data_IF_103584136663
#
_entry.id   IF_103584136663
#
_cell.length_a   1.000
_cell.length_b   1.000
_cell.length_c   1.000
_cell.angle_alpha   90.00
_cell.angle_beta   90.00
_cell.angle_gamma   90.00
#
_symmetry.space_group_name_H-M   'P 1'
#
loop_
_entity.id
_entity.type
_entity.pdbx_description
1 polymer ?
#
# COMPACT_ATOMS: atom_id res chain seq x y z
N UNK A 1 3.58 -48.99 8.46
CA UNK A 1 1.82 -49.45 8.39
C UNK A 1 1.57 -47.89 7.78
N UNK A 2 0.48 -48.36 6.63
CA UNK A 2 0.06 -48.01 5.40
C UNK A 2 -1.45 -47.87 5.10
N UNK A 3 -1.79 -46.83 5.08
CA UNK A 3 -3.82 -46.27 5.34
C UNK A 3 -3.52 -46.04 3.77
N UNK A 4 -4.91 -46.59 3.27
CA UNK A 4 -5.10 -46.47 2.21
C UNK A 4 -6.24 -45.37 2.02
N UNK A 5 -5.86 -44.84 0.34
CA UNK A 5 -6.66 -43.34 0.40
C UNK A 5 -7.87 -44.20 -0.69
N UNK A 6 -9.08 -43.58 0.31
CA UNK A 6 -10.25 -43.98 -0.40
C UNK A 6 -11.36 -42.52 -1.38
N UNK A 7 -11.59 -42.85 -2.54
CA UNK A 7 -12.40 -42.00 -3.10
C UNK A 7 -13.33 -42.83 -3.89
N UNK A 8 -15.23 -42.32 -3.61
CA UNK A 8 -15.51 -42.73 -5.07
C UNK A 8 -16.74 -41.38 -4.93
N UNK A 9 -16.52 -40.98 -6.12
CA UNK A 9 -17.77 -41.11 -7.51
C UNK A 9 -18.88 -40.60 -6.67
N UNK A 10 -19.78 -39.94 -7.37
CA UNK A 10 -20.99 -38.91 -7.30
C UNK A 10 -20.92 -38.16 -7.69
N UNK A 11 -21.25 -38.59 -8.96
CA UNK A 11 -22.78 -38.70 -10.47
C UNK A 11 -23.39 -37.77 -10.71
N UNK A 12 -23.59 -37.04 -11.72
CA UNK A 12 -24.24 -36.10 -12.47
C UNK A 12 -25.88 -36.64 -12.21
N UNK A 13 -26.65 -35.58 -11.70
CA UNK A 13 -27.80 -35.34 -12.40
C UNK A 13 -27.86 -33.94 -13.42
N UNK A 14 -28.94 -34.41 -14.41
CA UNK A 14 -28.87 -33.19 -15.46
C UNK A 14 -30.39 -33.48 -15.78
N UNK A 15 -31.29 -32.25 -15.00
CA UNK A 15 -32.08 -31.22 -15.66
C UNK A 15 -32.49 -29.88 -15.22
N UNK A 16 -33.03 -29.19 -15.80
CA UNK A 16 -34.22 -29.09 -17.12
C UNK A 16 -35.20 -28.22 -16.65
N UNK A 17 -34.92 -27.03 -17.77
CA UNK A 17 -36.13 -25.78 -17.99
C UNK A 17 -36.52 -25.54 -16.74
N UNK A 18 -36.98 -24.00 -17.00
CA UNK A 18 -37.33 -22.69 -18.21
C UNK A 18 -37.64 -21.75 -17.84
N UNK A 19 -37.18 -21.00 -18.61
CA UNK A 19 -38.37 -19.93 -19.44
C UNK A 19 -38.43 -18.58 -18.00
N UNK A 20 -37.95 -17.35 -18.64
CA UNK A 20 -38.60 -15.99 -18.83
C UNK A 20 -38.49 -14.93 -18.11
N UNK A 21 -37.86 -13.42 -18.32
CA UNK A 21 -37.69 -12.63 -18.15
C UNK A 21 -36.58 -11.55 -18.95
N UNK A 22 -37.23 -10.90 -19.93
CA UNK A 22 -37.07 -9.63 -20.18
C UNK A 22 -37.10 -8.53 -18.71
N UNK A 23 -36.16 -7.93 -19.61
CA UNK A 23 -36.52 -6.49 -18.69
C UNK A 23 -34.60 -5.91 -18.63
N UNK A 24 -34.45 -4.67 -19.77
CA UNK A 24 -33.65 -3.68 -19.45
C UNK A 24 -31.71 -4.18 -19.86
N UNK A 25 -32.12 -3.63 -21.55
CA UNK A 25 -30.03 -3.15 -21.71
C UNK A 25 -29.46 -2.09 -21.21
N UNK A 26 -28.44 -2.55 -20.51
CA UNK A 26 -27.66 -1.52 -20.27
C UNK A 26 -27.32 -0.46 -21.88
N UNK A 27 -27.97 0.75 -21.50
CA UNK A 27 -26.94 1.97 -22.49
C UNK A 27 -25.99 2.19 -23.45
N UNK A 28 -25.63 1.35 -24.33
CA UNK A 28 -24.03 1.63 -24.78
C UNK A 28 -24.15 3.03 -25.14
N UNK A 29 -23.45 3.91 -24.61
CA UNK A 29 -22.87 5.45 -24.24
C UNK A 29 -22.27 5.41 -25.47
N UNK A 30 -22.36 6.16 -26.75
CA UNK A 30 -22.21 6.63 -27.99
C UNK A 30 -21.07 7.35 -27.53
N UNK A 31 -19.75 7.21 -27.10
CA UNK A 31 -18.63 8.23 -27.13
C UNK A 31 -18.60 9.19 -28.49
N UNK A 32 -19.57 9.78 -29.03
CA UNK A 32 -19.32 10.88 -29.86
C UNK A 32 -17.90 11.60 -29.35
N UNK A 33 -16.43 11.30 -29.75
CA UNK A 33 -16.16 12.61 -30.14
C UNK A 33 -15.92 13.94 -29.25
N UNK A 34 -15.20 14.15 -28.27
CA UNK A 34 -14.87 15.47 -28.11
C UNK A 34 -13.37 15.98 -29.36
N UNK A 35 -13.91 16.97 -30.05
CA UNK A 35 -13.23 17.45 -31.12
C UNK A 35 -11.83 18.34 -30.11
N UNK A 36 -10.65 18.16 -31.06
CA UNK A 36 -9.50 18.45 -30.20
C UNK A 36 -8.61 17.29 -28.97
N UNK A 37 -8.55 16.13 -29.97
CA UNK A 37 -7.67 15.13 -29.43
C UNK A 37 -6.71 14.93 -29.66
N UNK A 38 -5.27 15.42 -29.79
CA UNK A 38 -4.36 14.94 -29.46
C UNK A 38 -4.05 14.33 -28.50
N UNK A 39 -4.10 12.81 -29.03
CA UNK A 39 -4.01 11.87 -28.10
C UNK A 39 -2.45 11.77 -27.93
N UNK A 40 -1.65 11.60 -27.20
CA UNK A 40 -0.29 11.03 -27.04
C UNK A 40 -0.42 10.10 -28.00
N UNK A 41 0.61 9.37 -29.12
CA UNK A 41 1.30 8.66 -29.77
C UNK A 41 1.38 7.28 -28.31
N UNK A 42 1.65 6.31 -28.80
CA UNK A 42 1.76 5.00 -28.42
C UNK A 42 3.36 5.16 -27.95
N UNK A 43 4.07 6.25 -28.60
CA UNK A 43 5.58 6.13 -28.39
C UNK A 43 5.81 7.25 -27.72
N UNK A 44 5.22 8.15 -27.73
CA UNK A 44 4.97 9.33 -26.65
C UNK A 44 4.65 8.94 -25.34
N UNK A 45 3.66 8.22 -25.24
CA UNK A 45 3.32 7.25 -24.00
C UNK A 45 4.43 6.59 -23.30
N UNK A 46 5.04 5.64 -24.31
CA UNK A 46 6.13 4.83 -23.70
C UNK A 46 7.40 5.82 -23.38
N UNK A 47 7.19 6.63 -23.92
CA UNK A 47 8.66 7.72 -23.64
C UNK A 47 7.86 8.51 -22.10
N UNK A 48 7.08 9.10 -21.94
CA UNK A 48 6.77 9.52 -20.84
C UNK A 48 7.01 8.57 -19.50
N UNK A 49 6.56 7.14 -19.83
CA UNK A 49 6.91 5.84 -18.61
C UNK A 49 7.78 6.03 -18.94
N UNK A 50 8.96 6.17 -19.57
CA UNK A 50 10.54 5.57 -19.09
C UNK A 50 11.25 6.97 -18.92
N UNK A 51 10.65 7.98 -18.96
CA UNK A 51 10.97 9.66 -18.12
C UNK A 51 10.95 9.24 -16.45
N UNK A 52 10.03 8.59 -16.59
CA UNK A 52 9.18 8.08 -14.99
C UNK A 52 10.21 7.74 -14.27
N UNK A 53 10.23 6.14 -14.92
CA UNK A 53 11.13 5.52 -14.45
C UNK A 53 12.58 5.84 -13.96
N UNK A 54 12.96 6.73 -15.28
CA UNK A 54 14.46 7.13 -15.10
C UNK A 54 14.33 8.60 -13.30
N UNK A 55 13.48 9.08 -13.12
CA UNK A 55 13.16 10.08 -12.54
C UNK A 55 13.07 9.52 -10.96
N UNK A 56 12.00 8.52 -10.82
CA UNK A 56 11.85 7.36 -9.76
C UNK A 56 13.15 6.98 -9.39
N UNK A 57 14.18 6.05 -10.48
CA UNK A 57 15.54 6.12 -10.17
C UNK A 57 16.65 6.80 -9.95
N UNK A 58 16.48 8.40 -9.99
CA UNK A 58 16.91 9.58 -9.31
C UNK A 58 16.59 9.53 -8.31
N UNK A 59 15.34 10.07 -7.62
CA UNK A 59 14.66 10.49 -6.34
C UNK A 59 15.47 9.01 -5.01
N UNK A 60 16.68 8.19 -5.48
CA UNK A 60 16.67 7.37 -4.11
C UNK A 60 17.22 7.85 -3.11
N UNK A 61 17.06 7.97 -2.23
CA UNK A 61 16.99 8.06 -0.79
C UNK A 61 18.12 7.06 -0.48
N UNK A 62 19.01 7.16 0.15
CA UNK A 62 19.79 6.20 1.37
C UNK A 62 18.74 6.15 2.51
N UNK A 63 18.39 4.69 2.97
CA UNK A 63 17.76 4.07 3.93
C UNK A 63 18.06 4.86 5.24
N UNK A 64 19.79 5.26 5.83
CA UNK A 64 20.11 5.43 6.54
C UNK A 64 19.97 7.04 6.95
N UNK A 65 19.99 8.09 5.64
CA UNK A 65 19.48 9.18 5.95
C UNK A 65 18.18 9.52 6.16
N UNK A 66 16.97 8.60 5.89
CA UNK A 66 15.74 8.88 6.08
C UNK A 66 15.36 9.02 7.91
N UNK A 67 16.19 8.14 8.49
CA UNK A 67 16.10 7.82 10.26
C UNK A 67 16.46 9.10 10.49
N UNK A 68 17.51 9.83 10.25
CA UNK A 68 18.05 11.68 10.23
C UNK A 68 17.35 12.43 9.92
N UNK A 69 16.34 12.58 8.73
CA UNK A 69 15.74 13.69 8.00
C UNK A 69 14.32 13.62 8.39
N UNK A 70 13.84 12.62 8.58
CA UNK A 70 12.36 12.93 9.48
C UNK A 70 12.77 13.96 10.49
N UNK A 71 12.02 15.13 10.20
CA UNK A 71 12.22 16.54 11.11
C UNK A 71 11.28 15.98 12.34
N UNK A 72 11.81 14.97 13.55
CA UNK A 72 11.43 14.91 14.25
C UNK A 72 11.60 15.51 15.91
N UNK A 73 10.96 16.72 15.02
CA UNK A 73 10.90 17.67 16.59
C UNK A 73 9.60 16.90 17.09
N UNK A 74 10.12 16.24 17.83
CA UNK A 74 9.13 15.28 18.88
C UNK A 74 8.54 15.47 20.02
N UNK A 75 9.18 16.93 20.50
CA UNK A 75 8.89 17.19 21.39
C UNK A 75 7.84 18.76 21.98
N UNK A 76 7.28 18.04 21.04
CA UNK A 76 5.69 18.90 21.49
C UNK A 76 5.58 18.43 22.63
N UNK A 77 5.55 18.82 24.04
CA UNK A 77 4.78 18.76 25.44
C UNK A 77 3.75 18.93 25.50
N UNK A 78 2.73 19.49 24.20
CA UNK A 78 1.33 19.98 24.19
C UNK A 78 1.05 18.37 23.26
N UNK A 79 0.03 18.06 24.46
CA UNK A 79 -0.93 16.73 23.62
C UNK A 79 -1.77 17.56 22.57
N UNK A 80 -2.36 16.70 22.09
CA UNK A 80 -3.20 17.13 20.75
C UNK A 80 -4.63 17.18 21.56
N UNK A 81 -5.41 17.90 21.28
CA UNK A 81 -6.82 18.27 22.10
C UNK A 81 -7.59 17.43 21.36
N UNK A 82 -7.40 16.24 20.62
CA UNK A 82 -8.27 15.39 20.19
C UNK A 82 -7.30 13.94 20.44
N UNK A 83 -8.52 12.86 20.43
CA UNK A 83 -7.92 11.65 20.91
C UNK A 83 -7.41 11.43 19.52
N UNK A 84 -6.15 10.43 20.04
CA UNK A 84 -4.70 10.10 18.96
C UNK A 84 -5.46 9.24 18.46
N UNK A 85 -5.86 9.07 16.63
CA UNK A 85 -6.78 8.23 15.85
C UNK A 85 -5.72 6.98 16.25
N UNK A 86 -6.84 5.37 16.03
CA UNK A 86 -6.61 4.15 16.35
C UNK A 86 -6.40 3.33 14.94
N UNK A 87 -5.20 3.00 14.45
CA UNK A 87 -4.91 2.64 13.57
C UNK A 87 -4.90 0.66 13.67
N UNK A 88 -4.96 -0.12 12.67
CA UNK A 88 -4.84 -1.31 12.36
C UNK A 88 -4.27 -1.77 10.44
N UNK A 89 -3.33 -2.81 10.91
CA UNK A 89 -2.43 -3.18 9.81
C UNK A 89 -2.80 -4.64 9.50
N UNK A 90 -3.02 -4.98 8.27
CA UNK A 90 -3.09 -6.53 8.02
C UNK A 90 -2.36 -7.12 6.69
N UNK A 91 -1.88 -8.21 6.35
CA UNK A 91 -1.41 -8.72 4.76
C UNK A 91 -2.77 -9.43 4.43
N UNK A 92 -3.18 -9.14 2.77
CA UNK A 92 -3.79 -9.78 2.24
C UNK A 92 -3.97 -9.93 0.94
N UNK A 93 -3.49 -11.21 0.34
CA UNK A 93 -3.79 -12.40 1.27
C UNK A 93 -2.70 -13.11 2.08
N UNK A 94 -2.12 -13.35 3.25
CA UNK A 94 -1.77 -13.65 3.98
C UNK A 94 -0.01 -14.09 3.62
N UNK A 95 -1.13 -15.39 2.59
CA UNK A 95 -0.07 -16.48 1.66
C UNK A 95 0.00 -16.03 0.52
N UNK A 96 0.77 -14.90 -0.49
CA UNK A 96 1.05 -14.71 -1.82
C UNK A 96 1.85 -14.46 -1.53
N UNK A 97 2.67 -14.48 -2.74
CA UNK A 97 3.56 -13.78 -3.52
C UNK A 97 3.61 -12.40 -3.97
N UNK A 98 1.99 -11.76 -4.02
CA UNK A 98 1.76 -11.08 -4.62
C UNK A 98 0.58 -10.43 -3.16
N UNK A 99 1.10 -9.62 -2.11
CA UNK A 99 -0.05 -9.32 -1.01
C UNK A 99 0.13 -7.73 -0.83
N UNK A 100 -1.11 -7.71 -0.23
CA UNK A 100 -1.73 -5.82 -0.28
C UNK A 100 -1.59 -5.70 1.36
N UNK A 101 -0.44 -4.85 1.75
CA UNK A 101 -0.35 -4.37 3.58
C UNK A 101 -1.31 -3.18 3.27
N UNK A 102 -2.84 -3.93 3.98
CA UNK A 102 -4.08 -2.61 3.86
C UNK A 102 -3.59 -2.10 5.46
N UNK A 103 -3.58 -0.78 5.44
CA UNK A 103 -3.76 0.18 6.52
C UNK A 103 -5.02 0.64 7.08
N UNK A 104 -5.22 0.67 7.88
CA UNK A 104 -6.93 1.21 8.11
C UNK A 104 -6.69 2.42 9.29
N UNK A 105 -7.10 3.34 8.89
CA UNK A 105 -6.26 4.43 10.04
C UNK A 105 -8.00 4.96 9.99
N UNK A 106 -8.57 4.80 11.77
CA UNK A 106 -9.69 5.66 12.09
C UNK A 106 -9.53 7.47 12.79
N UNK A 107 -10.40 8.29 11.96
CA UNK A 107 -10.47 9.34 12.18
C UNK A 107 -10.51 9.45 13.52
N UNK A 108 -10.20 9.99 14.59
CA UNK A 108 -10.97 10.26 15.72
C UNK A 108 -12.16 11.68 16.08
N UNK A 109 -13.35 11.27 16.44
CA UNK A 109 -14.31 11.96 16.95
C UNK A 109 -14.78 12.45 18.06
N UNK A 110 -15.28 14.42 17.57
CA UNK A 110 -15.42 14.68 19.44
C UNK A 110 -17.11 14.62 19.56
N UNK A 111 -16.78 14.47 20.70
CA UNK A 111 -18.41 14.03 21.51
C UNK A 111 -18.94 13.01 20.70
N UNK A 112 -20.60 12.60 21.07
CA UNK A 112 -21.87 11.94 20.38
C UNK A 112 -22.12 12.58 18.90
N UNK A 113 -21.75 13.28 18.38
CA UNK A 113 -22.17 13.89 17.07
C UNK A 113 -20.86 13.58 16.27
N UNK A 114 -21.46 13.35 14.73
CA UNK A 114 -20.78 12.48 14.30
C UNK A 114 -19.73 13.71 12.89
N UNK A 115 -18.71 14.08 13.85
CA UNK A 115 -18.25 15.27 13.25
C UNK A 115 -16.41 15.19 13.25
N UNK A 116 -16.32 15.13 12.60
CA UNK A 116 -14.28 15.02 12.54
C UNK A 116 -14.04 17.24 12.92
N UNK A 117 -13.28 17.30 14.11
CA UNK A 117 -12.40 18.43 14.35
C UNK A 117 -12.54 19.23 13.48
N UNK A 118 -12.84 20.10 12.80
CA UNK A 118 -11.62 21.16 11.58
C UNK A 118 -10.73 21.25 12.08
N UNK A 119 -9.83 21.60 13.03
CA UNK A 119 -8.27 21.39 13.48
C UNK A 119 -7.91 20.02 12.70
N UNK A 120 -8.05 19.13 12.84
CA UNK A 120 -7.86 17.90 12.61
C UNK A 120 -8.12 17.48 11.04
N UNK A 121 -9.10 18.12 10.47
CA UNK A 121 -8.94 17.98 9.04
C UNK A 121 -8.06 18.84 8.19
N UNK A 122 -7.41 19.64 8.86
CA UNK A 122 -6.18 20.54 8.27
C UNK A 122 -4.87 19.87 8.61
N UNK A 123 -5.03 18.90 8.86
CA UNK A 123 -3.77 17.80 9.27
C UNK A 123 -3.79 17.03 8.08
N UNK A 124 -2.45 16.69 7.67
CA UNK A 124 -1.93 15.67 6.91
C UNK A 124 -1.41 14.23 7.24
N UNK A 125 -2.35 13.42 6.98
CA UNK A 125 -1.85 12.05 7.41
C UNK A 125 -0.29 11.38 7.05
N UNK A 126 0.16 11.08 7.75
CA UNK A 126 1.57 10.42 6.94
C UNK A 126 1.72 9.11 7.57
N UNK A 127 1.91 7.98 6.31
CA UNK A 127 2.28 6.66 6.14
C UNK A 127 3.41 6.32 5.87
N UNK A 128 4.19 5.63 6.85
CA UNK A 128 5.60 5.70 6.29
C UNK A 128 5.91 3.90 6.67
N UNK A 129 5.90 3.37 5.11
CA UNK A 129 6.19 1.65 5.05
C UNK A 129 7.27 1.46 4.76
N UNK A 130 8.51 0.71 5.03
CA UNK A 130 9.34 -0.01 5.13
C UNK A 130 9.44 -2.20 5.27
N UNK A 131 9.83 -2.54 4.41
CA UNK A 131 10.19 -3.51 3.71
C UNK A 131 11.39 -4.14 4.09
N UNK A 132 11.29 -5.38 4.82
CA UNK A 132 12.58 -6.26 4.46
C UNK A 132 13.13 -6.48 3.17
N UNK A 133 13.98 -7.08 2.40
CA UNK A 133 14.74 -7.07 1.28
C UNK A 133 14.24 -8.05 0.01
N UNK A 134 13.68 -9.12 0.96
CA UNK A 134 13.06 -9.94 0.59
C UNK A 134 11.85 -9.91 0.12
N UNK A 135 10.93 -8.57 0.12
CA UNK A 135 9.96 -7.55 -0.12
C UNK A 135 9.78 -6.31 -0.99
N UNK A 136 9.13 -6.33 -1.97
CA UNK A 136 8.97 -5.10 -2.86
C UNK A 136 8.16 -4.81 -2.66
N UNK A 137 8.08 -3.29 -2.56
CA UNK A 137 6.57 -2.25 -2.86
C UNK A 137 6.49 -2.69 -4.44
N UNK A 138 5.63 -2.60 -5.23
CA UNK A 138 5.04 -2.65 -6.11
C UNK A 138 5.24 -0.71 -6.72
N UNK A 139 6.01 -0.80 -7.40
CA UNK A 139 6.05 0.86 -7.74
C UNK A 139 4.97 1.36 -8.82
N UNK A 140 5.06 0.22 -9.77
CA UNK A 140 3.80 0.32 -10.81
C UNK A 140 2.41 0.60 -10.33
N UNK A 141 2.25 -0.32 -9.39
CA UNK A 141 0.44 -0.47 -8.89
C UNK A 141 0.18 0.98 -8.45
N UNK A 142 1.18 1.26 -7.11
CA UNK A 142 1.40 2.51 -6.41
C UNK A 142 1.17 3.70 -7.35
N UNK A 143 2.11 3.92 -8.88
CA UNK A 143 2.27 5.15 -9.43
C UNK A 143 0.67 5.13 -9.89
N UNK A 144 -0.16 3.96 -10.52
CA UNK A 144 -1.50 3.88 -11.07
C UNK A 144 -2.22 4.33 -10.17
N UNK A 145 -2.66 4.02 -8.82
CA UNK A 145 -3.39 4.04 -7.85
C UNK A 145 -2.87 6.07 -7.14
N UNK A 146 -1.79 6.36 -7.13
CA UNK A 146 -1.61 8.07 -7.03
C UNK A 146 -2.49 9.13 -8.42
N UNK A 147 -2.19 8.30 -9.64
CA UNK A 147 -2.80 8.84 -11.06
C UNK A 147 -3.96 8.73 -10.47
N UNK A 148 -4.93 7.54 -10.64
CA UNK A 148 -6.45 7.47 -9.82
C UNK A 148 -6.98 7.90 -8.85
N UNK A 149 -5.95 9.09 -7.92
CA UNK A 149 -6.26 9.67 -7.16
C UNK A 149 -6.86 8.82 -5.81
N UNK A 150 -6.33 7.37 -6.15
CA UNK A 150 -6.47 6.88 -4.59
C UNK A 150 -5.68 6.85 -3.33
N UNK A 151 -4.43 6.93 -3.99
CA UNK A 151 -3.57 7.77 -2.79
C UNK A 151 -3.22 9.37 -2.49
N UNK A 152 -2.90 9.67 -1.72
CA UNK A 152 -2.95 10.85 -1.30
C UNK A 152 -2.26 11.49 -2.12
N UNK A 153 -1.70 12.84 -1.66
CA UNK A 153 -0.90 14.21 -2.54
C UNK A 153 0.27 13.76 -3.09
N UNK A 154 1.47 12.95 -1.86
CA UNK A 154 2.15 12.68 -2.45
C UNK A 154 2.82 11.03 -2.28
N UNK A 155 3.64 10.94 -3.05
CA UNK A 155 3.79 9.40 -3.19
C UNK A 155 5.59 9.53 -2.92
N UNK A 156 6.71 9.07 -2.14
CA UNK A 156 7.86 9.17 -2.07
C UNK A 156 8.46 7.15 -1.81
N UNK A 157 8.97 7.00 -2.76
CA UNK A 157 9.82 5.63 -2.38
C UNK A 157 11.55 5.80 -2.08
N UNK A 158 11.89 5.01 -1.10
CA UNK A 158 13.48 5.25 -0.94
C UNK A 158 14.00 3.31 -1.43
N UNK A 159 15.00 3.41 -1.10
CA UNK A 159 16.10 2.03 -1.12
C UNK A 159 15.48 1.54 -2.78
N UNK A 160 15.64 0.30 -2.73
CA UNK A 160 15.47 -0.52 -4.19
C UNK A 160 14.36 -1.26 -4.54
N UNK A 161 13.47 -0.69 -5.47
CA UNK A 161 12.28 -1.07 -5.65
C UNK A 161 12.28 -1.77 -7.40
N UNK A 162 13.20 -2.56 -7.50
CA UNK A 162 13.60 -3.24 -8.98
C UNK A 162 12.96 -4.51 -8.63
N UNK A 163 11.43 -4.75 -9.44
CA UNK A 163 10.55 -6.13 -8.99
C UNK A 163 10.97 -7.45 -9.55
N UNK A 164 12.23 -7.34 -10.77
CA UNK A 164 12.69 -8.56 -10.79
C UNK A 164 14.02 -8.96 -10.76
N UNK A 165 14.36 -8.13 -9.54
CA UNK A 165 15.94 -8.48 -8.96
C UNK A 165 16.08 -9.01 -7.73
N UNK A 166 16.50 -10.67 -8.33
CA UNK A 166 16.73 -11.33 -7.00
C UNK A 166 17.53 -11.06 -6.14
N UNK A 167 17.49 -11.26 -4.82
CA UNK A 167 18.02 -11.08 -3.51
C UNK A 167 19.43 -11.23 -3.84
N UNK A 168 19.78 -12.37 -4.12
CA UNK A 168 20.99 -12.55 -4.35
C UNK A 168 21.74 -11.25 -4.98
N UNK A 169 21.32 -10.81 -5.88
CA UNK A 169 21.56 -9.95 -6.75
C UNK A 169 21.43 -8.20 -6.28
N UNK A 170 21.35 -8.29 -5.14
CA UNK A 170 21.02 -7.02 -4.32
C UNK A 170 22.03 -6.27 -3.67
N UNK A 171 22.86 -5.35 -4.14
CA UNK A 171 23.64 -4.45 -3.71
C UNK A 171 24.02 -4.80 -2.19
N UNK A 172 24.81 -4.27 -1.40
CA UNK A 172 25.25 -3.97 0.24
C UNK A 172 23.97 -3.27 0.84
N UNK A 173 23.99 -2.41 0.23
CA UNK A 173 22.64 -0.95 0.53
C UNK A 173 21.39 -1.48 0.45
N UNK A 174 21.10 -1.63 -0.57
CA UNK A 174 19.49 -2.41 -0.89
C UNK A 174 19.39 -3.80 -0.02
N UNK A 175 20.35 -4.43 1.01
CA UNK A 175 19.93 -4.94 1.98
C UNK A 175 19.57 -4.88 2.82
N UNK A 176 19.06 -3.55 3.54
CA UNK A 176 18.75 -2.90 4.18
C UNK A 176 16.62 -2.70 3.65
N UNK A 177 16.31 -3.25 2.97
CA UNK A 177 15.27 -3.11 2.18
C UNK A 177 14.61 -2.03 1.20
N UNK A 178 13.70 -1.51 0.96
CA UNK A 178 12.77 -0.59 0.20
C UNK A 178 11.63 0.06 0.72
N UNK A 179 11.23 0.93 0.97
CA UNK A 179 10.28 1.71 2.07
C UNK A 179 9.48 2.70 0.52
N UNK A 180 7.94 3.49 1.42
CA UNK A 180 7.31 3.95 0.61
C UNK A 180 7.07 5.19 1.91
N UNK A 181 7.10 6.53 1.81
CA UNK A 181 6.08 7.67 2.07
C UNK A 181 5.05 7.84 1.40
N UNK A 182 3.57 8.10 2.00
CA UNK A 182 2.56 8.37 1.80
C UNK A 182 1.99 9.89 2.32
N UNK A 183 2.06 10.63 1.90
CA UNK A 183 1.18 11.57 2.33
C UNK A 183 -0.38 11.95 2.47
N UNK A 184 -1.07 11.93 3.08
CA UNK A 184 -2.37 12.14 2.88
C UNK A 184 -3.39 13.45 3.56
N UNK A 185 -3.97 14.27 2.42
CA UNK A 185 -4.54 15.75 3.06
C UNK A 185 -6.24 15.00 3.07
N UNK A 186 -6.31 15.42 5.18
CA UNK A 186 -7.53 15.13 5.73
C UNK A 186 -8.90 15.99 5.00
N UNK A 187 -8.33 16.88 4.48
CA UNK A 187 -9.72 17.91 3.91
C UNK A 187 -10.23 17.48 2.47
N UNK A 188 -8.95 16.76 1.73
CA UNK A 188 -9.17 15.56 0.61
C UNK A 188 -10.39 14.67 0.79
N UNK A 189 -10.19 14.65 1.75
CA UNK A 189 -10.62 12.85 2.21
C UNK A 189 -12.35 13.00 2.67
N UNK A 190 -12.31 14.14 3.33
CA UNK A 190 -13.76 14.89 3.80
C UNK A 190 -14.80 14.88 2.77
N UNK A 191 -14.79 15.08 1.18
CA UNK A 191 -15.41 15.07 0.40
C UNK A 191 -16.24 14.01 -0.03
N UNK A 192 -15.14 12.91 -0.03
CA UNK A 192 -14.87 11.16 -0.23
C UNK A 192 -15.74 11.04 0.66
N UNK A 193 -15.72 11.10 2.32
CA UNK A 193 -15.94 10.23 3.14
C UNK A 193 -17.64 10.87 3.59
N UNK A 194 -18.56 12.16 2.98
CA UNK A 194 -19.25 13.44 3.19
C UNK A 194 -20.59 12.58 2.22
N UNK A 195 -19.95 11.72 0.46
CA UNK A 195 -20.65 11.45 -0.36
C UNK A 195 -21.10 9.55 -0.37
N UNK A 196 -21.04 9.17 1.09
CA UNK A 196 -21.61 7.82 0.95
C UNK A 196 -21.22 6.84 1.92
N UNK A 197 -19.69 6.76 2.66
CA UNK A 197 -19.23 6.05 3.52
C UNK A 197 -19.14 6.88 4.98
N UNK A 198 -19.95 6.04 5.31
CA UNK A 198 -20.45 6.27 7.20
C UNK A 198 -19.24 5.59 7.86
N UNK A 199 -18.26 4.76 7.44
CA UNK A 199 -17.10 4.80 7.93
C UNK A 199 -15.92 5.71 7.50
N UNK A 200 -15.49 6.49 9.00
CA UNK A 200 -14.24 7.46 8.72
C UNK A 200 -13.36 6.49 8.82
N UNK A 201 -13.29 5.51 8.27
CA UNK A 201 -11.63 4.72 7.79
C UNK A 201 -10.90 5.19 6.88
N UNK A 202 -9.45 5.27 6.98
CA UNK A 202 -8.85 5.77 5.69
C UNK A 202 -8.28 4.53 5.35
N UNK A 203 -8.60 3.75 4.09
CA UNK A 203 -7.88 2.82 3.91
C UNK A 203 -6.77 2.91 2.89
N UNK A 204 -5.64 2.53 3.13
CA UNK A 204 -4.47 1.89 2.28
C UNK A 204 -3.93 1.17 2.04
N UNK A 205 -4.14 0.74 0.74
CA UNK A 205 -3.57 -0.74 0.42
C UNK A 205 -2.27 -0.68 -0.49
N UNK A 206 -1.47 -0.89 0.42
CA UNK A 206 0.23 -0.70 -0.37
C UNK A 206 0.62 -2.19 -0.59
N UNK A 207 0.32 -2.06 -2.30
CA UNK A 207 0.91 -3.90 -3.42
C UNK A 207 2.36 -4.36 -2.62
N UNK A 208 2.56 -5.51 -2.49
CA UNK A 208 3.59 -5.98 -2.24
C UNK A 208 4.17 -7.03 -2.97
N UNK A 209 5.35 -7.46 -3.55
CA UNK A 209 6.04 -8.57 -3.83
C UNK A 209 7.27 -9.72 -3.26
N UNK A 210 6.90 -10.83 -3.01
CA UNK A 210 8.01 -11.19 -2.54
C UNK A 210 8.86 -11.15 -3.96
N UNK A 211 10.27 -11.10 -3.35
CA UNK A 211 11.39 -11.20 -3.83
C UNK A 211 11.95 -12.77 -4.20
N UNK A 212 12.44 -13.38 -5.13
CA UNK A 212 12.99 -14.59 -5.35
C UNK A 212 13.98 -14.38 -4.13
N UNK A 213 14.27 -15.34 -3.36
CA UNK A 213 14.76 -15.79 -2.66
C UNK A 213 16.45 -16.99 -2.97
N UNK A 214 17.08 -16.83 -2.29
CA UNK A 214 18.54 -17.68 -2.39
C UNK A 214 17.96 -19.10 -2.00
N UNK A 215 18.32 -19.70 -3.18
CA UNK A 215 18.11 -21.58 -3.56
C UNK A 215 18.91 -21.82 -2.25
N UNK A 216 17.78 -22.93 -1.54
CA UNK A 216 18.77 -23.54 -0.32
C UNK A 216 18.89 -24.97 -1.00
N UNK A 217 20.16 -25.27 -0.46
CA UNK A 217 20.67 -26.70 -0.42
C UNK A 217 19.93 -27.86 -0.34
N UNK A 218 19.49 -29.10 -1.12
CA UNK A 218 18.48 -30.01 -1.01
C UNK A 218 18.17 -30.86 0.27
N UNK A 219 19.32 -30.46 0.93
CA UNK A 219 19.48 -31.25 2.50
C UNK A 219 18.55 -30.90 3.28
N UNK A 220 17.99 -28.86 2.96
CA UNK A 220 16.54 -28.73 3.83
C UNK A 220 15.46 -29.00 3.77
N UNK A 221 15.05 -30.13 4.23
CA UNK A 221 13.31 -30.56 3.77
C UNK A 221 12.22 -29.69 3.88
N UNK A 222 12.70 -27.87 4.27
CA UNK A 222 11.97 -26.40 4.49
C UNK A 222 12.05 -26.01 3.26
N UNK A 223 11.15 -25.55 2.39
CA UNK A 223 10.73 -25.12 1.17
C UNK A 223 10.30 -23.64 1.50
N UNK A 224 9.98 -23.55 2.43
CA UNK A 224 8.60 -22.34 2.81
C UNK A 224 9.81 -21.57 3.90
N UNK A 225 10.13 -20.36 3.18
CA UNK A 225 10.61 -18.75 4.47
C UNK A 225 9.19 -18.28 4.45
N UNK A 226 9.51 -17.99 6.18
CA UNK A 226 8.98 -16.80 6.54
C UNK A 226 9.41 -15.53 6.71
N UNK A 227 9.02 -14.45 5.95
CA UNK A 227 9.34 -12.84 6.46
C UNK A 227 8.60 -11.99 6.98
N UNK A 228 9.12 -11.56 8.01
CA UNK A 228 8.26 -10.89 8.67
C UNK A 228 8.73 -9.26 8.47
N UNK A 229 7.53 -8.43 8.09
CA UNK A 229 7.05 -7.13 7.72
C UNK A 229 6.43 -6.17 9.07
N UNK A 230 7.17 -5.95 9.08
CA UNK A 230 6.95 -4.64 10.58
C UNK A 230 5.62 -3.63 9.85
N UNK A 231 5.08 -3.52 10.93
CA UNK A 231 4.07 -2.53 11.11
C UNK A 231 4.26 -0.91 10.37
N UNK A 232 3.54 -0.65 9.59
CA UNK A 232 3.86 1.14 9.11
C UNK A 232 3.88 1.80 10.10
N UNK A 233 4.59 2.95 10.20
CA UNK A 233 4.67 4.48 10.87
C UNK A 233 3.51 4.99 10.70
N UNK A 234 2.95 6.06 11.47
CA UNK A 234 1.42 6.11 10.67
C UNK A 234 1.89 8.06 11.91
N UNK A 235 1.78 8.94 11.35
CA UNK A 235 2.03 9.94 11.89
C UNK A 235 0.75 11.33 11.30
N UNK A 236 1.04 12.41 12.19
CA UNK A 236 -0.01 13.57 11.95
C UNK A 236 0.98 14.63 11.69
N UNK A 237 0.98 15.30 10.53
CA UNK A 237 0.93 16.67 10.48
C UNK A 237 -0.07 17.56 10.37
N UNK A 238 0.12 18.47 11.64
CA UNK A 238 -0.76 19.21 11.70
C UNK A 238 -0.28 20.89 11.47
N UNK A 239 -0.79 22.28 10.96
CA UNK A 239 -0.81 23.43 10.76
C UNK A 239 -0.42 23.77 12.49
N UNK A 240 0.86 24.51 12.81
CA UNK A 240 0.56 25.78 14.13
C UNK A 240 -0.24 26.26 14.34
N UNK A 241 -0.91 27.16 13.24
CA UNK A 241 -1.77 28.01 13.10
C UNK A 241 -2.53 27.97 11.39
N UNK A 242 -3.77 28.33 11.22
CA UNK A 242 -4.36 28.82 10.16
C UNK A 242 -3.57 29.72 9.28
N UNK A 243 -2.96 30.55 9.90
CA UNK A 243 -2.10 31.68 9.18
C UNK A 243 -0.63 31.76 8.98
N UNK A 244 -0.33 30.49 9.47
CA UNK A 244 1.09 30.12 9.68
C UNK A 244 1.54 28.74 8.55
N UNK A 245 1.99 29.11 7.19
CA UNK A 245 2.41 27.70 6.18
C UNK A 245 3.58 27.05 6.68
N UNK A 246 4.67 27.27 7.49
CA UNK A 246 5.61 27.04 7.49
C UNK A 246 6.30 26.17 8.66
N UNK A 247 5.62 26.12 9.77
CA UNK A 247 5.95 25.38 11.01
C UNK A 247 4.55 24.36 11.29
N UNK A 248 4.60 23.33 11.46
CA UNK A 248 3.53 22.44 11.55
C UNK A 248 3.84 21.42 12.22
N UNK A 249 3.16 20.98 13.84
CA UNK A 249 3.47 19.77 14.94
C UNK A 249 3.69 18.77 14.00
N UNK A 250 4.29 17.90 14.68
CA UNK A 250 4.30 16.47 13.82
C UNK A 250 4.29 15.44 15.04
N UNK A 251 3.40 14.38 14.84
CA UNK A 251 3.14 13.60 15.85
C UNK A 251 3.25 12.43 15.18
N UNK A 252 4.31 11.22 15.97
CA UNK A 252 3.94 9.72 15.63
C UNK A 252 3.38 8.93 16.70
N UNK A 253 2.61 8.07 15.94
CA UNK A 253 2.19 6.74 16.98
C UNK A 253 2.91 5.67 16.49
N UNK A 254 3.39 4.86 17.52
CA UNK A 254 4.27 3.70 17.67
C UNK A 254 3.45 2.94 17.40
N UNK A 255 3.87 1.88 16.83
CA UNK A 255 2.92 0.89 16.76
C UNK A 255 3.12 -0.18 17.75
N UNK A 256 2.39 -0.89 18.59
CA UNK A 256 2.57 -2.29 19.16
C UNK A 256 3.70 -3.23 18.06
N UNK A 257 4.78 -3.65 18.33
CA UNK A 257 5.99 -4.76 17.96
C UNK A 257 4.48 -5.91 17.60
N UNK A 258 4.30 -5.82 16.39
CA UNK A 258 3.48 -7.24 16.16
C UNK A 258 4.22 -7.95 14.75
N UNK A 259 4.55 -8.65 14.44
CA UNK A 259 5.06 -9.49 13.21
C UNK A 259 4.18 -9.99 12.50
N UNK A 260 4.30 -9.31 10.99
CA UNK A 260 3.56 -10.37 10.18
C UNK A 260 4.33 -10.97 8.94
N UNK A 261 3.64 -12.44 9.30
CA UNK A 261 4.82 -13.44 8.25
C UNK A 261 4.02 -13.53 7.05
N UNK A 262 4.99 -13.42 5.99
CA UNK A 262 4.84 -14.12 4.47
C UNK A 262 5.19 -15.21 4.54
N UNK A 263 4.54 -16.30 3.04
CA UNK A 263 5.42 -17.14 2.89
C UNK A 263 6.15 -17.40 1.56
N UNK A 264 7.46 -17.07 1.56
CA UNK A 264 8.26 -17.36 0.47
C UNK A 264 8.62 -18.76 0.10
N UNK A 265 8.42 -19.31 -1.38
CA UNK A 265 8.76 -20.28 -1.72
C UNK A 265 10.61 -19.84 -1.96
N UNK A 266 11.71 -21.43 -1.83
CA UNK A 266 12.64 -21.28 -2.41
C UNK A 266 12.62 -22.24 -3.38
N UNK A 267 12.65 -21.76 -4.97
CA UNK A 267 13.23 -22.67 -5.61
C UNK A 267 14.19 -23.45 -5.60
N UNK A 268 14.39 -24.92 -5.46
CA UNK A 268 15.36 -25.89 -5.44
C UNK A 268 16.28 -25.74 -7.14
N UNK A 269 17.02 -25.55 -7.20
CA UNK A 269 18.29 -25.53 -8.23
C UNK A 269 18.12 -26.86 -8.86
N UNK A 270 17.58 -27.71 -9.64
CA UNK A 270 18.58 -28.82 -10.31
C UNK A 270 19.55 -28.43 -11.19
N UNK A 271 21.32 -28.68 -10.69
CA UNK A 271 22.25 -28.23 -11.63
C UNK A 271 22.19 -30.15 -11.84
#
# INVERSE_FOLDING_TARGET
MSLPIHRPHGQLEREGGARGGLGSSPIVADLTASPDGEGLTREELESERLERQRSARKNRFPIHQFRQSLPLDLNSDVPPPFDLPVYTSALLPEQSFHSTLLTTFSLPTVHSNADIPQSFLECTVLLIYHVPPSVIIDPYQIDQLHTDGVLGDSVQFFGDIELELPLSRLSDRARDGSGLILEINLIQQKEKIAEGNKERNIQVGVPLHGRYLEPKRVEEERSERTVDIEWPWVGLKCPLSPSSSSAGSFFLFTSPLVLLSIMALSSTGNT
#
